data_IF_065798535268
#
_entry.id   IF_065798535268
#
_cell.length_a   1.000
_cell.length_b   1.000
_cell.length_c   1.000
_cell.angle_alpha   90.00
_cell.angle_beta   90.00
_cell.angle_gamma   90.00
#
_symmetry.space_group_name_H-M   'P 1'
#
loop_
_entity.id
_entity.type
_entity.pdbx_description
1 polymer ?
#
# COMPACT_ATOMS: atom_id res chain seq x y z
N UNK A 1 37.89 -31.70 -19.55
CA UNK A 1 36.26 -31.01 -19.39
C UNK A 1 35.02 -31.64 -18.98
N UNK A 2 34.93 -32.61 -18.65
CA UNK A 2 33.75 -33.58 -18.25
C UNK A 2 33.48 -33.52 -17.12
N UNK A 3 34.48 -33.27 -16.07
CA UNK A 3 34.20 -33.23 -14.34
C UNK A 3 33.94 -31.62 -14.25
N UNK A 4 34.07 -31.12 -14.58
CA UNK A 4 33.21 -29.10 -14.20
C UNK A 4 31.98 -29.56 -14.45
N UNK A 5 31.21 -30.15 -15.30
CA UNK A 5 29.61 -30.49 -15.70
C UNK A 5 29.18 -31.17 -14.78
N UNK A 6 29.88 -32.30 -14.05
CA UNK A 6 29.33 -33.16 -13.46
C UNK A 6 29.23 -32.67 -11.38
N UNK A 7 30.41 -32.11 -11.46
CA UNK A 7 30.16 -30.76 -10.11
C UNK A 7 29.27 -29.90 -9.92
N UNK A 8 29.13 -28.68 -11.20
CA UNK A 8 28.13 -28.05 -11.42
C UNK A 8 26.35 -28.87 -11.87
N UNK A 9 26.18 -30.14 -11.90
CA UNK A 9 25.19 -31.02 -12.31
C UNK A 9 24.70 -31.57 -10.40
N UNK A 10 25.92 -31.68 -9.67
CA UNK A 10 25.86 -32.28 -8.32
C UNK A 10 25.27 -30.70 -7.31
N UNK A 11 25.68 -29.91 -7.09
CA UNK A 11 25.27 -28.54 -6.40
C UNK A 11 23.73 -28.30 -7.14
N UNK A 12 23.51 -28.31 -7.72
CA UNK A 12 22.08 -28.12 -8.12
C UNK A 12 21.00 -29.00 -7.56
N UNK A 13 21.19 -30.09 -7.35
CA UNK A 13 20.73 -31.33 -6.60
C UNK A 13 20.75 -31.41 -5.06
N UNK A 14 21.51 -30.68 -4.99
CA UNK A 14 21.59 -30.69 -3.24
C UNK A 14 21.16 -29.01 -2.98
N UNK A 15 20.65 -28.10 -3.63
CA UNK A 15 19.91 -26.88 -3.17
C UNK A 15 18.60 -26.84 -3.81
N UNK A 16 17.98 -28.22 -4.38
CA UNK A 16 16.40 -28.49 -4.35
C UNK A 16 16.04 -29.43 -3.35
N UNK A 17 17.09 -30.62 -2.39
CA UNK A 17 16.60 -30.90 -1.10
C UNK A 17 16.37 -30.09 -0.48
N UNK A 18 16.96 -28.76 -0.13
CA UNK A 18 16.72 -28.19 0.95
C UNK A 18 15.78 -27.54 1.15
N UNK A 19 14.75 -27.29 -0.17
CA UNK A 19 13.46 -26.56 -0.05
C UNK A 19 12.34 -27.66 0.07
N UNK A 20 12.64 -28.85 0.27
CA UNK A 20 11.15 -29.86 0.55
C UNK A 20 10.83 -30.15 2.63
N UNK A 21 11.22 -29.53 3.09
CA UNK A 21 10.87 -30.15 4.71
C UNK A 21 11.20 -28.69 5.55
N UNK A 22 9.96 -28.24 5.05
CA UNK A 22 9.36 -27.31 5.83
C UNK A 22 7.91 -26.45 5.77
N UNK A 23 6.91 -27.97 5.42
CA UNK A 23 5.81 -27.35 4.84
C UNK A 23 5.06 -28.55 6.74
N UNK A 24 5.14 -28.12 7.76
CA UNK A 24 4.05 -28.03 8.77
C UNK A 24 3.16 -27.29 8.99
N UNK A 25 1.76 -27.46 8.64
CA UNK A 25 0.92 -26.92 8.90
C UNK A 25 0.32 -27.18 10.37
N UNK A 26 -0.21 -26.44 10.96
CA UNK A 26 -1.37 -26.30 12.12
C UNK A 26 -2.70 -26.15 11.68
N UNK A 27 -3.50 -27.20 11.32
CA UNK A 27 -4.70 -26.75 11.30
C UNK A 27 -5.33 -26.42 12.82
N UNK A 28 -5.58 -25.01 13.53
CA UNK A 28 -6.64 -24.68 14.45
C UNK A 28 -7.55 -24.98 14.11
N UNK A 29 -8.78 -25.65 14.73
CA UNK A 29 -9.94 -25.96 14.45
C UNK A 29 -10.51 -25.13 15.74
N UNK A 30 -11.50 -23.94 14.78
CA UNK A 30 -12.04 -23.65 15.51
C UNK A 30 -13.48 -24.31 15.55
N UNK A 31 -13.80 -24.93 16.43
CA UNK A 31 -14.99 -25.50 16.40
C UNK A 31 -16.15 -24.47 16.15
N UNK A 32 -17.28 -24.90 15.13
CA UNK A 32 -18.85 -24.00 15.07
C UNK A 32 -19.75 -25.00 15.31
N UNK A 33 -20.62 -25.61 16.00
CA UNK A 33 -22.07 -25.63 16.56
C UNK A 33 -22.55 -25.18 17.82
N UNK A 34 -24.25 -25.48 17.82
CA UNK A 34 -24.67 -24.08 16.92
C UNK A 34 -25.68 -23.40 18.69
N UNK A 35 -25.93 -22.48 18.50
CA UNK A 35 -27.68 -22.22 18.79
C UNK A 35 -28.20 -20.73 18.36
N UNK A 36 -29.16 -20.89 17.56
CA UNK A 36 -30.36 -20.00 17.53
C UNK A 36 -31.28 -20.26 18.84
N UNK A 37 -32.16 -19.54 19.09
CA UNK A 37 -33.67 -19.61 18.70
C UNK A 37 -34.27 -18.37 19.11
N UNK A 38 -34.76 -17.94 17.97
CA UNK A 38 -36.10 -16.84 17.35
C UNK A 38 -37.11 -15.83 18.51
N UNK A 39 -37.50 -15.18 17.29
CA UNK A 39 -38.16 -13.56 17.85
C UNK A 39 -39.81 -14.29 18.51
N UNK A 40 -39.93 -13.56 18.91
CA UNK A 40 -41.62 -13.08 18.06
C UNK A 40 -41.82 -11.40 18.42
N UNK A 41 -42.12 -10.94 17.36
CA UNK A 41 -43.53 -10.12 17.00
C UNK A 41 -43.60 -8.86 17.58
N UNK A 42 -43.61 -7.40 17.30
CA UNK A 42 -44.81 -6.92 16.22
C UNK A 42 -45.77 -5.90 17.49
N UNK A 43 -45.18 -4.53 17.51
CA UNK A 43 -46.84 -3.54 17.30
C UNK A 43 -45.89 -2.27 16.81
N UNK A 44 -47.02 -2.01 15.27
CA UNK A 44 -46.74 -0.48 15.18
C UNK A 44 -48.29 0.04 15.60
N UNK A 45 -47.43 1.12 16.02
CA UNK A 45 -48.26 3.05 15.92
C UNK A 45 -47.49 3.62 15.92
N UNK A 46 -47.58 4.56 14.87
CA UNK A 46 -47.44 5.97 14.61
C UNK A 46 -48.73 6.12 14.33
N UNK A 47 -49.29 7.71 13.98
CA UNK A 47 -48.58 9.22 14.60
C UNK A 47 -49.08 9.84 15.62
N UNK A 48 -48.26 11.18 15.50
CA UNK A 48 -48.95 12.55 15.66
C UNK A 48 -47.84 13.70 15.08
N UNK A 49 -48.33 14.82 14.63
CA UNK A 49 -47.28 15.66 13.91
C UNK A 49 -47.30 16.30 15.31
N UNK A 50 -46.33 17.51 14.55
CA UNK A 50 -45.42 18.50 15.84
C UNK A 50 -44.34 19.39 14.67
N UNK A 51 -45.06 20.08 13.77
CA UNK A 51 -43.78 21.13 13.32
C UNK A 51 -42.76 21.63 13.97
N UNK A 52 -41.51 21.85 13.55
CA UNK A 52 -40.25 23.05 13.14
C UNK A 52 -39.53 22.89 12.55
N UNK A 53 -39.50 23.59 10.97
CA UNK A 53 -38.95 23.68 10.40
C UNK A 53 -37.91 24.97 11.05
N UNK A 54 -36.57 23.83 10.85
CA UNK A 54 -35.41 25.25 11.45
C UNK A 54 -34.85 25.34 9.81
N UNK A 55 -34.89 26.50 9.59
CA UNK A 55 -33.70 26.74 8.71
C UNK A 55 -33.15 26.04 8.35
N UNK A 56 -32.54 25.41 7.34
CA UNK A 56 -31.10 25.02 6.57
C UNK A 56 -30.03 25.93 6.80
N UNK A 57 -29.32 25.82 8.02
CA UNK A 57 -27.63 26.36 8.31
C UNK A 57 -27.09 25.72 7.27
N UNK A 58 -26.86 26.84 5.80
CA UNK A 58 -26.13 26.77 4.72
C UNK A 58 -24.39 26.26 5.51
N UNK A 59 -24.30 25.59 6.18
CA UNK A 59 -23.34 24.83 6.71
C UNK A 59 -22.25 25.08 5.21
N UNK A 60 -21.41 26.46 5.31
CA UNK A 60 -20.04 27.07 4.35
C UNK A 60 -19.61 25.45 4.81
N UNK A 61 -19.47 24.31 4.33
CA UNK A 61 -18.63 23.51 4.29
C UNK A 61 -17.24 24.38 3.69
N UNK A 62 -16.58 24.77 4.84
CA UNK A 62 -15.20 25.40 5.16
C UNK A 62 -14.53 23.94 4.23
N UNK A 63 -14.24 24.17 2.74
CA UNK A 63 -13.47 23.18 2.02
C UNK A 63 -11.71 23.61 3.24
N UNK A 64 -11.54 22.74 3.71
CA UNK A 64 -10.65 22.52 4.30
C UNK A 64 -9.43 21.87 3.18
N UNK A 65 -8.39 23.14 2.87
CA UNK A 65 -7.90 22.95 1.93
C UNK A 65 -6.76 21.84 1.99
N UNK A 66 -7.27 20.13 1.19
CA UNK A 66 -6.63 18.93 1.28
C UNK A 66 -5.48 18.96 1.51
N UNK A 67 -4.56 18.25 2.42
CA UNK A 67 -2.82 18.89 2.36
C UNK A 67 -2.77 18.47 1.22
N UNK A 68 -1.60 19.09 0.54
CA UNK A 68 -1.46 18.19 -1.23
C UNK A 68 -0.24 18.32 -1.02
N UNK A 69 0.34 17.19 -1.39
CA UNK A 69 1.44 17.08 -1.38
C UNK A 69 2.35 18.20 -2.57
N UNK A 70 3.70 18.31 -2.23
CA UNK A 70 4.60 18.90 -2.75
C UNK A 70 5.23 18.12 -3.35
N UNK A 71 5.25 18.15 -5.21
CA UNK A 71 5.88 17.50 -6.04
C UNK A 71 7.03 17.46 -6.56
N UNK A 72 7.84 18.73 -5.85
CA UNK A 72 9.12 19.63 -5.82
C UNK A 72 10.42 18.00 -5.66
N UNK A 73 10.93 18.00 -6.02
CA UNK A 73 12.17 17.00 -5.78
C UNK A 73 12.95 17.82 -4.40
N UNK A 74 12.97 17.05 -3.25
CA UNK A 74 14.45 17.41 -1.98
C UNK A 74 15.45 16.10 -1.99
N UNK A 75 16.14 16.87 -1.73
CA UNK A 75 17.31 15.27 -1.19
C UNK A 75 16.62 15.11 0.17
N UNK A 76 17.00 13.65 0.23
CA UNK A 76 16.35 12.37 1.16
C UNK A 76 16.87 13.34 2.39
N UNK A 77 16.28 13.07 3.75
CA UNK A 77 16.78 13.25 4.63
C UNK A 77 17.66 11.92 5.42
N UNK A 78 18.80 12.60 5.78
CA UNK A 78 19.66 10.93 6.62
C UNK A 78 19.06 10.01 6.93
N UNK A 79 18.15 10.16 7.98
CA UNK A 79 17.49 9.33 8.80
C UNK A 79 16.61 8.48 7.88
N UNK A 80 15.88 9.04 6.84
CA UNK A 80 14.89 7.94 6.00
C UNK A 80 15.71 7.41 5.09
N UNK A 81 17.32 7.26 4.28
CA UNK A 81 17.86 6.55 3.58
C UNK A 81 17.87 5.09 3.83
N UNK A 82 18.16 4.87 4.83
CA UNK A 82 18.25 3.59 5.20
C UNK A 82 16.68 2.85 4.94
N UNK A 83 15.58 3.47 4.95
CA UNK A 83 14.87 2.75 4.82
C UNK A 83 14.24 2.53 3.39
N UNK A 84 14.35 3.90 2.00
CA UNK A 84 14.76 4.03 1.09
C UNK A 84 15.02 2.99 0.47
N UNK A 85 16.12 2.78 0.89
CA UNK A 85 17.42 1.41 0.41
C UNK A 85 17.20 0.76 0.58
N UNK A 86 16.08 0.06 1.45
CA UNK A 86 15.68 -1.23 1.72
C UNK A 86 14.33 -1.18 0.85
N UNK A 87 14.21 -0.34 0.87
CA UNK A 87 12.54 -0.24 0.11
C UNK A 87 12.91 -0.34 -1.45
N UNK A 88 13.97 0.22 -1.80
CA UNK A 88 14.60 0.20 -3.38
C UNK A 88 14.77 -1.13 -3.42
N UNK A 89 15.70 -1.70 -3.15
CA UNK A 89 16.14 -3.04 -2.78
C UNK A 89 14.34 -4.45 -3.11
N UNK A 90 13.56 -4.08 -2.57
CA UNK A 90 12.29 -4.78 -2.41
C UNK A 90 11.71 -4.69 -4.18
N UNK A 91 12.01 -2.89 -3.97
CA UNK A 91 11.15 -2.60 -5.68
C UNK A 91 11.50 -3.15 -6.90
N UNK A 92 13.17 -3.73 -6.40
CA UNK A 92 13.35 -4.32 -7.72
C UNK A 92 13.42 -5.46 -7.58
N UNK A 93 12.59 -6.46 -6.27
CA UNK A 93 11.84 -7.57 -6.91
C UNK A 93 10.88 -7.39 -7.00
N UNK A 94 9.79 -6.47 -6.95
CA UNK A 94 8.50 -6.33 -7.44
C UNK A 94 9.04 -6.02 -8.93
N UNK A 95 9.99 -5.62 -9.41
CA UNK A 95 10.17 -5.34 -10.83
C UNK A 95 10.08 -6.55 -11.70
N UNK A 96 11.02 -7.58 -11.13
CA UNK A 96 11.10 -9.20 -11.61
C UNK A 96 9.49 -10.35 -11.77
N UNK A 97 9.26 -9.89 -10.47
CA UNK A 97 7.90 -10.25 -10.42
C UNK A 97 6.85 -10.27 -11.23
N UNK A 98 6.72 -8.88 -11.93
CA UNK A 98 5.92 -8.49 -12.71
C UNK A 98 6.49 -8.07 -14.39
N UNK A 99 7.31 -8.60 -14.60
CA UNK A 99 7.78 -8.87 -15.84
C UNK A 99 8.47 -7.61 -16.72
N UNK A 100 8.76 -6.48 -15.47
CA UNK A 100 8.79 -4.89 -16.24
C UNK A 100 8.97 -4.14 -14.95
N UNK A 101 9.39 -2.95 -15.05
CA UNK A 101 9.85 -1.41 -14.33
C UNK A 101 8.84 -1.00 -13.79
N UNK A 102 8.50 -0.91 -12.80
CA UNK A 102 7.12 -0.49 -11.83
C UNK A 102 7.63 1.41 -12.03
N UNK A 103 8.53 1.61 -11.43
CA UNK A 103 9.19 2.71 -11.26
C UNK A 103 10.50 2.95 -11.85
N UNK A 104 10.92 4.32 -12.29
CA UNK A 104 12.09 4.36 -12.79
C UNK A 104 13.03 5.53 -12.26
N UNK A 105 12.11 6.17 -11.10
CA UNK A 105 12.88 6.95 -9.68
C UNK A 105 12.38 6.92 -8.42
N UNK A 106 13.12 6.85 -7.41
CA UNK A 106 12.41 7.08 -6.01
C UNK A 106 12.86 8.70 -5.10
N UNK A 107 12.34 8.85 -4.34
CA UNK A 107 13.08 9.83 -3.47
C UNK A 107 11.33 9.77 -2.30
N UNK A 108 12.60 10.14 -1.20
CA UNK A 108 11.88 10.08 -0.17
C UNK A 108 11.96 11.85 0.77
N UNK A 109 11.12 12.52 0.90
CA UNK A 109 10.68 13.68 2.25
C UNK A 109 10.00 13.79 3.09
N UNK A 110 10.33 14.34 3.99
CA UNK A 110 9.81 14.44 5.11
C UNK A 110 8.50 16.08 5.12
N UNK A 111 7.62 16.29 5.26
CA UNK A 111 6.38 17.34 5.03
C UNK A 111 5.11 17.24 5.95
N UNK A 112 5.29 18.26 6.69
CA UNK A 112 4.17 18.46 7.60
C UNK A 112 4.11 17.02 8.73
N UNK A 113 5.38 16.64 9.26
CA UNK A 113 5.29 15.62 10.36
C UNK A 113 5.18 14.02 9.49
N UNK A 114 4.76 14.10 7.95
CA UNK A 114 4.78 12.88 7.85
C UNK A 114 5.83 12.54 6.73
N UNK A 115 5.95 11.15 6.42
CA UNK A 115 7.13 10.78 5.32
C UNK A 115 6.69 10.15 4.34
N UNK A 116 7.01 10.72 3.18
CA UNK A 116 6.22 10.63 2.31
C UNK A 116 7.26 10.23 0.97
N UNK A 117 6.86 9.01 0.63
CA UNK A 117 7.71 8.14 -0.79
C UNK A 117 6.95 8.68 -1.90
N UNK A 118 8.06 9.66 -3.14
CA UNK A 118 7.86 9.82 -4.60
C UNK A 118 8.35 8.42 -4.87
N UNK A 119 7.79 7.96 -6.00
CA UNK A 119 7.74 6.77 -6.96
C UNK A 119 7.54 7.41 -8.49
N UNK A 120 8.55 8.29 -9.26
CA UNK A 120 8.33 7.77 -10.13
C UNK A 120 8.05 6.84 -11.13
N UNK A 121 6.80 6.72 -11.32
CA UNK A 121 5.89 5.65 -12.65
C UNK A 121 6.83 5.26 -14.23
N UNK A 122 7.46 4.23 -13.97
CA UNK A 122 7.40 3.99 -15.58
C UNK A 122 6.26 4.03 -16.84
N UNK A 123 6.48 4.74 -17.74
CA UNK A 123 5.58 4.82 -18.62
C UNK A 123 4.95 3.61 -18.98
N UNK A 124 5.66 2.84 -19.38
CA UNK A 124 5.04 1.35 -19.86
C UNK A 124 3.97 0.66 -19.12
N UNK A 125 4.73 1.32 -17.60
CA UNK A 125 3.87 0.53 -16.31
C UNK A 125 2.52 1.02 -16.46
N UNK A 126 2.18 2.74 -16.52
CA UNK A 126 1.39 3.59 -16.65
C UNK A 126 0.13 3.27 -17.76
N UNK A 127 0.87 2.35 -18.97
CA UNK A 127 -0.12 1.90 -20.03
C UNK A 127 -1.03 0.70 -19.41
N UNK A 128 -0.70 -0.03 -17.99
CA UNK A 128 -1.27 -1.25 -17.63
C UNK A 128 -2.86 -0.98 -17.27
N UNK A 129 -3.36 -1.85 -17.21
CA UNK A 129 -4.80 -1.71 -16.28
C UNK A 129 -4.90 -1.14 -14.92
N UNK A 130 -6.09 -0.41 -15.24
CA UNK A 130 -5.97 0.14 -13.53
C UNK A 130 -6.24 -0.91 -12.83
N UNK A 131 -6.41 -2.15 -12.08
CA UNK A 131 -6.66 -2.91 -11.35
C UNK A 131 -5.15 -3.51 -11.02
N UNK A 132 -4.20 -3.64 -11.91
CA UNK A 132 -3.02 -3.85 -11.65
C UNK A 132 -2.15 -2.90 -11.26
N UNK A 133 -2.74 -1.73 -11.67
CA UNK A 133 -1.86 -0.33 -10.68
C UNK A 133 -2.15 -0.10 -9.83
N UNK A 134 -3.72 -0.74 -9.29
CA UNK A 134 -4.39 -0.32 -8.06
C UNK A 134 -3.75 -1.12 -6.95
N UNK A 135 -4.17 -2.38 -7.28
CA UNK A 135 -3.28 -3.27 -6.26
C UNK A 135 -1.64 -3.28 -6.57
N UNK A 136 -0.86 -2.71 -7.52
CA UNK A 136 0.40 -2.23 -6.67
C UNK A 136 0.84 -1.03 -6.09
N UNK A 137 -0.03 0.14 -6.38
CA UNK A 137 0.04 0.97 -5.33
C UNK A 137 -0.69 0.53 -3.57
N UNK A 138 -1.04 -0.44 -4.09
CA UNK A 138 -1.55 -0.46 -2.60
C UNK A 138 -0.58 -1.30 -1.63
N UNK A 139 0.04 -2.33 -2.96
CA UNK A 139 1.30 -3.27 -2.01
C UNK A 139 2.32 -2.18 -1.72
N UNK A 140 2.57 -0.91 -2.63
CA UNK A 140 3.84 -0.48 -2.54
C UNK A 140 3.61 0.57 -1.04
N UNK A 141 2.42 0.69 -1.13
CA UNK A 141 2.05 1.85 0.03
C UNK A 141 1.85 0.94 1.46
N UNK A 142 1.76 -0.08 1.78
CA UNK A 142 1.65 -1.23 2.73
C UNK A 142 3.04 -0.96 3.11
N UNK A 143 3.93 -1.97 2.35
CA UNK A 143 5.21 -1.80 2.06
C UNK A 143 5.93 -0.41 2.49
N UNK A 144 5.80 0.32 2.51
CA UNK A 144 6.55 1.75 2.84
C UNK A 144 6.45 1.69 4.46
N UNK A 145 4.77 2.12 4.06
CA UNK A 145 4.40 2.63 5.65
C UNK A 145 4.93 1.41 6.76
N UNK A 146 5.13 0.01 6.95
CA UNK A 146 5.71 -1.27 7.02
C UNK A 146 7.02 -0.92 7.76
N UNK A 147 8.00 -0.65 6.72
CA UNK A 147 9.59 -0.37 6.51
C UNK A 147 9.93 0.47 7.36
N UNK A 148 8.83 2.03 7.04
CA UNK A 148 8.78 3.46 7.91
C UNK A 148 8.85 2.86 9.75
N UNK A 149 7.30 2.21 9.54
CA UNK A 149 7.09 1.77 11.29
C UNK A 149 8.42 0.81 12.11
N UNK A 150 8.87 -0.37 11.14
CA UNK A 150 9.54 -0.98 11.64
C UNK A 150 11.04 -0.45 11.81
N UNK A 151 11.36 0.85 10.99
CA UNK A 151 12.85 1.62 11.22
C UNK A 151 12.30 2.30 12.29
N UNK A 152 11.35 3.09 12.66
CA UNK A 152 11.10 4.00 13.71
C UNK A 152 11.03 4.91 13.04
N UNK A 153 10.81 5.33 11.74
CA UNK A 153 11.10 6.56 10.95
C UNK A 153 9.78 7.64 10.90
N UNK A 154 8.34 6.29 10.66
CA UNK A 154 6.97 6.79 10.94
C UNK A 154 6.43 5.76 11.56
N UNK A 155 4.90 6.08 11.65
CA UNK A 155 4.30 5.45 11.96
C UNK A 155 3.33 4.80 10.66
N UNK A 156 2.17 4.33 10.70
CA UNK A 156 1.42 3.79 9.36
C UNK A 156 0.57 5.45 9.25
N UNK A 157 0.15 5.54 10.33
CA UNK A 157 -0.20 6.76 9.33
C UNK A 157 0.16 8.32 9.06
N UNK A 158 1.39 8.26 9.29
CA UNK A 158 2.46 9.22 9.00
C UNK A 158 3.20 8.89 7.57
N UNK A 159 3.00 7.67 7.24
CA UNK A 159 3.78 7.07 6.08
C UNK A 159 2.64 7.22 4.63
N UNK A 160 3.56 8.09 3.84
CA UNK A 160 3.18 8.23 2.88
C UNK A 160 3.34 7.76 1.34
N UNK A 161 2.64 7.32 0.15
CA UNK A 161 3.34 7.29 -1.11
C UNK A 161 2.48 8.14 -2.32
N UNK A 162 3.18 8.33 -3.13
CA UNK A 162 3.14 9.79 -3.95
C UNK A 162 3.58 8.93 -5.20
N UNK A 163 2.44 8.52 -6.33
CA UNK A 163 2.87 8.60 -7.56
C UNK A 163 2.80 9.43 -8.34
N UNK A 164 4.11 9.32 -9.08
CA UNK A 164 4.39 10.83 -10.05
C UNK A 164 4.66 10.41 -11.64
N UNK A 165 4.19 10.55 -12.43
CA UNK A 165 4.43 10.25 -13.91
C UNK A 165 5.82 11.12 -14.26
N UNK A 166 6.55 10.70 -15.70
CA UNK A 166 7.66 11.08 -16.04
C UNK A 166 7.81 12.67 -16.06
N UNK A 167 6.43 13.35 -16.55
CA UNK A 167 6.31 14.33 -16.49
C UNK A 167 6.31 15.36 -15.40
N UNK A 168 6.03 14.75 -13.77
CA UNK A 168 6.28 15.59 -12.80
C UNK A 168 4.26 15.41 -11.95
N UNK A 169 3.77 14.67 -13.27
CA UNK A 169 2.23 14.92 -12.67
C UNK A 169 1.90 13.96 -11.79
N UNK A 170 1.62 14.05 -10.63
CA UNK A 170 0.41 13.32 -9.68
C UNK A 170 -0.46 12.46 -10.39
N UNK A 171 0.18 10.97 -10.18
CA UNK A 171 -1.26 9.91 -10.65
C UNK A 171 -1.54 8.57 -9.64
N UNK A 172 -1.20 9.25 -8.82
CA UNK A 172 -1.82 8.50 -7.62
C UNK A 172 -1.29 8.04 -6.32
N UNK A 173 -1.26 7.60 -5.34
CA UNK A 173 -0.72 7.61 -4.24
C UNK A 173 -2.05 7.63 -3.09
N UNK A 174 -0.92 7.60 -1.58
CA UNK A 174 -1.87 7.20 -0.58
C UNK A 174 -2.63 8.60 -0.23
N UNK A 175 -4.24 8.73 0.48
CA UNK A 175 -5.11 10.50 0.63
C UNK A 175 -4.06 10.68 1.41
N UNK A 176 -3.61 11.83 1.61
CA UNK A 176 -3.25 13.02 2.69
C UNK A 176 -4.25 12.38 3.97
N UNK A 177 -5.20 12.28 4.32
CA UNK A 177 -5.96 12.66 5.51
C UNK A 177 -6.21 10.82 5.83
N UNK A 178 -5.52 9.63 4.84
CA UNK A 178 -6.37 8.59 4.91
C UNK A 178 -4.90 7.92 4.31
N UNK A 179 -3.78 7.47 4.88
CA UNK A 179 -2.89 6.71 4.07
C UNK A 179 -3.10 5.17 3.90
N UNK A 180 -3.49 4.72 4.37
CA UNK A 180 -4.66 3.17 3.73
C UNK A 180 -5.01 3.26 2.14
N UNK A 181 -5.39 4.31 2.54
CA UNK A 181 -6.74 4.70 1.16
C UNK A 181 -5.60 5.14 0.19
N UNK A 182 -5.69 4.19 -0.82
CA UNK A 182 -4.57 4.27 -2.13
C UNK A 182 -5.72 4.71 -3.59
N UNK A 183 -5.13 5.59 -4.23
CA UNK A 183 -5.97 6.10 -5.65
C UNK A 183 -5.01 5.91 -6.86
N UNK A 184 -5.29 5.50 -7.84
CA UNK A 184 -4.56 5.95 -8.84
C UNK A 184 -5.92 6.64 -9.83
N UNK A 185 -4.68 7.56 -10.88
CA UNK A 185 -5.32 7.99 -12.18
C UNK A 185 -5.93 6.70 -13.12
N UNK A 186 -6.92 6.83 -13.82
CA UNK A 186 -7.48 5.76 -14.70
C UNK A 186 -6.60 6.33 -15.66
#
# INVERSE_FOLDING_TARGET
>A
MRDVQKQVNRLIETKVAVAEAAAEKPVVTVAVAPDAPVVPAEDQVEPAEGTQASPPVLRLATRVDRPKYDVRRAPTPAGIKPVLRAFAEWLKTQHRRVGGRIGIRLYAKEQSGNVVLYLVMDPTFLAQDYDLRHRMAVGIQQFWAFRCQGMGVADLNSAHLVLVSPEGRVVGGSRPDDPPDVWVAE
#
